data_IF_925719912504
#
_entry.id   IF_925719912504
#
_cell.length_a   1.000
_cell.length_b   1.000
_cell.length_c   1.000
_cell.angle_alpha   90.00
_cell.angle_beta   90.00
_cell.angle_gamma   90.00
#
_symmetry.space_group_name_H-M   'P 1'
#
loop_
_entity.id
_entity.type
_entity.pdbx_description
1 polymer ?
#
# COMPACT_ATOMS: atom_id res chain seq x y z
N UNK A 1 -0.37 48.84 25.90
CA UNK A 1 -0.26 47.62 26.51
C UNK A 1 -0.06 46.57 25.24
N UNK A 2 0.17 46.43 24.27
CA UNK A 2 1.65 45.44 24.57
C UNK A 2 1.94 44.41 23.62
N UNK A 3 1.83 44.94 22.43
CA UNK A 3 2.14 43.39 21.00
C UNK A 3 3.29 42.56 21.41
N UNK A 4 4.19 43.05 22.47
CA UNK A 4 5.28 42.66 22.92
C UNK A 4 5.19 41.69 23.51
N UNK A 5 4.31 41.18 24.15
CA UNK A 5 4.00 40.40 25.16
C UNK A 5 3.01 38.82 24.47
N UNK A 6 3.00 38.97 23.12
CA UNK A 6 2.37 37.85 22.15
C UNK A 6 3.71 37.11 21.54
N UNK A 7 4.46 38.12 21.31
CA UNK A 7 5.79 37.97 20.24
C UNK A 7 7.18 36.88 21.45
N UNK A 8 6.70 37.08 22.53
CA UNK A 8 8.06 36.50 23.56
C UNK A 8 7.54 34.97 23.50
N UNK A 9 6.42 34.37 22.80
CA UNK A 9 6.39 32.92 22.96
C UNK A 9 6.60 31.93 21.93
N UNK A 10 7.42 32.51 21.13
CA UNK A 10 7.92 31.59 19.60
C UNK A 10 9.22 32.23 19.12
N UNK A 11 9.95 32.22 20.73
CA UNK A 11 11.93 32.31 20.50
C UNK A 11 12.66 31.21 21.49
N UNK A 12 12.50 29.94 20.94
CA UNK A 12 14.07 28.83 21.37
C UNK A 12 13.96 27.64 21.58
N UNK A 13 14.34 27.03 20.45
CA UNK A 13 14.45 25.62 20.58
C UNK A 13 15.14 25.22 21.97
N UNK A 14 14.60 23.97 22.03
CA UNK A 14 15.83 23.39 22.41
C UNK A 14 14.97 21.53 22.14
N UNK A 15 15.75 20.99 21.29
CA UNK A 15 16.37 19.56 20.88
C UNK A 15 16.51 18.91 21.98
N UNK A 16 16.36 17.35 22.81
CA UNK A 16 17.19 16.14 22.92
C UNK A 16 16.25 15.25 23.60
N UNK A 17 16.11 13.64 23.65
CA UNK A 17 16.19 12.73 24.15
C UNK A 17 15.00 12.36 23.91
N UNK A 18 15.24 10.90 24.11
CA UNK A 18 15.47 10.04 23.19
C UNK A 18 13.56 8.73 22.73
N UNK A 19 13.67 8.47 21.63
CA UNK A 19 12.65 7.65 21.22
C UNK A 19 12.77 6.33 22.56
N UNK A 20 11.59 6.46 23.12
CA UNK A 20 11.69 4.67 24.25
C UNK A 20 9.83 4.78 24.69
N UNK A 21 9.29 3.56 23.82
CA UNK A 21 9.34 2.29 23.79
C UNK A 21 8.45 1.55 23.13
N UNK A 22 8.85 0.48 22.23
CA UNK A 22 7.61 -0.31 21.48
C UNK A 22 6.57 -1.17 22.55
N UNK A 23 6.89 -1.14 23.54
CA UNK A 23 6.00 -1.74 24.89
C UNK A 23 5.23 -0.98 25.42
N UNK A 24 5.35 0.66 25.41
CA UNK A 24 4.41 1.44 25.89
C UNK A 24 2.55 1.76 24.53
N UNK A 25 3.13 1.37 23.12
CA UNK A 25 2.00 1.01 22.54
C UNK A 25 1.06 0.45 22.92
N UNK A 26 2.01 -1.21 22.67
CA UNK A 26 1.25 -2.48 23.17
C UNK A 26 0.25 -2.06 24.68
N UNK A 27 0.60 -1.44 25.57
CA UNK A 27 -0.26 -1.10 26.66
C UNK A 27 -1.52 -0.67 26.86
N UNK A 28 -1.63 0.02 25.71
CA UNK A 28 -2.78 0.94 25.13
C UNK A 28 -3.48 -0.04 24.29
N UNK A 29 -3.55 -1.36 23.44
CA UNK A 29 -4.30 -2.02 22.92
C UNK A 29 -4.80 -3.54 23.95
N UNK A 30 -4.47 -3.92 25.30
CA UNK A 30 -4.80 -4.90 25.86
C UNK A 30 -6.26 -4.76 27.26
N UNK A 31 -6.90 -3.66 26.40
CA UNK A 31 -8.19 -3.40 27.41
C UNK A 31 -9.12 -3.39 25.86
N UNK A 32 -9.05 -3.58 25.03
CA UNK A 32 -10.47 -3.90 23.97
C UNK A 32 -10.95 -5.69 23.23
N UNK A 33 -10.07 -6.29 24.75
CA UNK A 33 -10.49 -7.50 24.16
C UNK A 33 -11.14 -8.21 25.45
N UNK A 34 -12.51 -7.61 25.61
CA UNK A 34 -13.97 -8.68 25.74
C UNK A 34 -15.26 -7.65 26.44
N UNK A 35 -16.00 -8.14 25.71
CA UNK A 35 -17.57 -8.08 25.36
C UNK A 35 -18.38 -6.64 25.42
N UNK A 36 -18.87 -6.71 24.33
CA UNK A 36 -19.87 -6.01 24.39
C UNK A 36 -21.10 -4.18 24.65
N UNK A 37 -21.43 -3.29 23.77
CA UNK A 37 -22.07 -2.64 24.45
C UNK A 37 -21.97 -1.15 24.45
N UNK A 38 -22.24 -0.18 23.06
CA UNK A 38 -22.82 0.87 23.36
C UNK A 38 -22.29 1.68 24.14
N UNK A 39 -22.09 3.26 23.87
CA UNK A 39 -22.23 4.40 24.52
C UNK A 39 -21.26 4.98 25.12
N UNK A 40 -20.89 6.15 24.32
CA UNK A 40 -20.17 7.13 25.02
C UNK A 40 -20.47 8.51 23.83
N UNK A 41 -21.15 9.42 24.10
CA UNK A 41 -21.48 10.86 23.94
C UNK A 41 -20.03 11.48 24.69
N UNK A 42 -19.72 12.81 24.02
CA UNK A 42 -18.26 13.32 23.94
C UNK A 42 -17.72 14.19 24.89
N UNK A 43 -16.82 13.96 25.01
CA UNK A 43 -16.40 15.05 26.33
C UNK A 43 -14.95 16.27 25.38
N UNK A 44 -16.06 16.96 24.54
CA UNK A 44 -15.72 18.85 24.93
C UNK A 44 -13.76 18.64 23.86
N UNK A 45 -14.11 19.23 22.89
CA UNK A 45 -13.39 20.64 21.92
C UNK A 45 -14.64 20.91 21.13
N UNK A 46 -15.88 21.77 21.57
CA UNK A 46 -16.36 22.14 20.50
C UNK A 46 -16.49 23.69 20.71
N UNK A 47 -15.17 24.21 20.00
CA UNK A 47 -15.68 25.75 19.84
C UNK A 47 -14.46 26.38 18.72
N UNK A 48 -14.50 26.32 17.56
CA UNK A 48 -13.92 26.45 16.98
C UNK A 48 -14.45 26.40 15.38
N UNK A 49 -15.34 27.62 15.08
CA UNK A 49 -15.37 27.78 13.92
C UNK A 49 -15.26 27.10 12.60
N UNK A 50 -16.53 26.91 11.51
CA UNK A 50 -16.55 26.70 10.44
C UNK A 50 -15.62 27.70 9.75
N UNK A 51 -14.48 27.30 9.20
CA UNK A 51 -13.69 27.98 8.31
C UNK A 51 -11.94 27.82 8.41
N UNK A 52 -11.61 26.65 7.85
CA UNK A 52 -10.01 26.34 7.48
C UNK A 52 -10.11 25.47 6.69
N UNK A 53 -10.95 24.91 5.74
CA UNK A 53 -11.01 23.97 4.63
C UNK A 53 -10.90 24.93 3.27
N UNK A 54 -10.31 25.27 3.31
CA UNK A 54 -9.58 26.09 2.01
C UNK A 54 -7.85 25.92 1.87
N UNK A 55 -6.97 24.87 2.29
CA UNK A 55 -5.67 25.06 1.34
C UNK A 55 -5.50 24.10 0.63
N UNK A 56 -5.65 23.98 -0.57
CA UNK A 56 -5.46 22.26 -1.49
C UNK A 56 -5.43 21.19 -1.06
N UNK A 57 -6.12 20.76 0.32
CA UNK A 57 -6.54 19.07 0.02
C UNK A 57 -6.77 18.63 -1.04
N UNK A 58 -5.95 17.86 -1.23
CA UNK A 58 -6.19 16.69 -2.58
C UNK A 58 -7.02 16.24 -2.49
N UNK A 59 -8.10 15.08 -3.73
CA UNK A 59 -8.88 14.29 -3.39
C UNK A 59 -8.45 13.29 -2.66
N UNK A 60 -8.60 13.36 -1.45
CA UNK A 60 -8.49 12.16 -0.34
C UNK A 60 -9.63 11.42 -0.43
N UNK A 61 -10.40 11.45 -0.57
CA UNK A 61 -11.62 10.20 -0.67
C UNK A 61 -11.75 9.70 -1.99
N UNK A 62 -10.84 9.90 -3.30
CA UNK A 62 -10.50 9.70 -4.58
C UNK A 62 -9.44 8.85 -4.49
N UNK A 63 -8.66 9.11 -3.71
CA UNK A 63 -7.09 8.68 -3.16
C UNK A 63 -7.58 7.19 -2.30
N UNK A 64 -8.97 7.36 -1.07
CA UNK A 64 -9.47 6.23 -0.55
C UNK A 64 -10.10 5.22 -1.57
N UNK A 65 -11.13 5.93 -2.70
CA UNK A 65 -11.47 4.88 -3.33
C UNK A 65 -10.51 4.47 -4.32
N UNK A 66 -9.46 5.16 -4.85
CA UNK A 66 -8.57 3.99 -5.61
C UNK A 66 -7.86 3.07 -4.66
N UNK A 67 -7.64 3.26 -2.96
CA UNK A 67 -7.38 2.66 -2.58
C UNK A 67 -7.75 1.10 -2.18
N UNK A 68 -9.25 1.35 -1.91
CA UNK A 68 -10.41 0.23 -1.43
C UNK A 68 -10.36 -0.56 -2.78
N UNK A 69 -10.54 0.14 -4.47
CA UNK A 69 -10.54 -0.57 -5.32
C UNK A 69 -9.13 -1.66 -5.48
N UNK A 70 -8.14 -1.12 -5.10
CA UNK A 70 -6.56 -2.02 -5.33
C UNK A 70 -6.96 -3.30 -4.05
N UNK A 71 -7.35 -2.91 -2.89
CA UNK A 71 -7.92 -3.73 -1.84
C UNK A 71 -8.52 -4.77 -2.54
N UNK A 72 -9.53 -4.72 -3.02
CA UNK A 72 -10.94 -5.26 -3.55
C UNK A 72 -9.99 -6.52 -4.50
N UNK A 73 -9.55 -6.14 -5.45
CA UNK A 73 -8.33 -6.95 -6.49
C UNK A 73 -7.50 -7.87 -5.81
N UNK A 74 -6.72 -7.69 -4.89
CA UNK A 74 -5.72 -8.43 -3.93
C UNK A 74 -6.71 -9.13 -2.85
N UNK A 75 -7.70 -9.01 -2.00
CA UNK A 75 -8.38 -9.39 -1.73
C UNK A 75 -9.19 -10.67 -2.30
N UNK A 76 -9.59 -10.68 -3.13
CA UNK A 76 -10.36 -11.78 -3.99
C UNK A 76 -9.40 -12.44 -4.80
N UNK A 77 -8.46 -11.96 -5.18
CA UNK A 77 -7.25 -12.67 -5.93
C UNK A 77 -6.72 -13.63 -4.51
N UNK A 78 -6.11 -13.32 -3.69
CA UNK A 78 -5.69 -13.99 -2.44
C UNK A 78 -6.80 -14.97 -1.69
N UNK A 79 -8.01 -14.93 -2.02
CA UNK A 79 -8.98 -15.50 -1.96
C UNK A 79 -9.62 -16.36 -2.50
N UNK A 80 -9.55 -16.01 -3.82
CA UNK A 80 -9.76 -17.15 -4.89
C UNK A 80 -7.96 -18.43 -5.23
N UNK A 81 -7.03 -17.61 -4.85
CA UNK A 81 -6.00 -18.50 -4.93
C UNK A 81 -6.12 -19.26 -3.50
N UNK A 82 -6.19 -19.27 -2.47
CA UNK A 82 -5.95 -20.04 -1.60
C UNK A 82 -7.20 -21.12 -1.87
N UNK A 83 -8.76 -20.90 -2.39
CA UNK A 83 -9.74 -21.95 -2.61
C UNK A 83 -9.49 -22.90 -4.10
N UNK A 84 -8.50 -22.33 -4.87
CA UNK A 84 -8.74 -23.24 -5.67
C UNK A 84 -7.32 -24.69 -5.71
N UNK A 85 -7.07 -24.57 -4.82
CA UNK A 85 -6.27 -25.86 -4.35
C UNK A 85 -4.77 -25.82 -4.81
N UNK A 86 -4.57 -24.83 -5.71
CA UNK A 86 -3.46 -24.66 -6.59
C UNK A 86 -1.76 -24.49 -5.33
N UNK A 87 -1.67 -23.81 -4.07
CA UNK A 87 -0.96 -23.69 -3.20
C UNK A 87 -0.96 -24.87 -2.65
N UNK A 88 -1.93 -26.08 -2.11
CA UNK A 88 -1.94 -27.17 -1.65
C UNK A 88 -0.62 -28.27 -1.37
N UNK A 89 -0.11 -27.95 -2.64
CA UNK A 89 1.37 -28.97 -2.25
C UNK A 89 3.04 -28.19 -1.78
N UNK A 90 2.43 -26.79 -1.13
CA UNK A 90 3.57 -25.66 -0.85
C UNK A 90 2.75 -25.25 0.44
N UNK A 91 2.74 -25.98 1.64
CA UNK A 91 2.72 -25.26 2.80
C UNK A 91 3.34 -23.55 3.37
N UNK A 92 4.46 -23.30 2.96
CA UNK A 92 4.99 -22.36 2.73
C UNK A 92 4.53 -21.28 2.21
N UNK A 93 4.72 -21.45 0.84
CA UNK A 93 3.68 -20.58 -0.06
C UNK A 93 2.08 -20.41 0.64
N UNK A 94 1.77 -21.45 0.79
CA UNK A 94 -0.12 -21.52 1.64
C UNK A 94 -0.38 -20.06 2.63
N UNK A 95 0.81 -20.86 3.74
CA UNK A 95 0.51 -19.47 4.90
C UNK A 95 1.31 -17.86 4.71
N UNK A 96 1.44 -18.22 3.87
CA UNK A 96 2.08 -16.48 3.14
C UNK A 96 0.76 -16.04 2.97
N UNK A 97 0.33 -16.74 1.64
CA UNK A 97 -0.91 -16.44 1.18
C UNK A 97 -2.29 -15.96 2.29
N UNK A 98 -2.32 -16.85 2.91
CA UNK A 98 -3.60 -17.31 4.02
C UNK A 98 -3.19 -15.20 5.33
N UNK A 99 -2.18 -15.26 5.65
CA UNK A 99 -1.25 -14.12 5.82
C UNK A 99 -1.88 -13.04 5.31
N UNK A 100 -1.30 -12.95 3.93
CA UNK A 100 -1.49 -11.73 3.23
C UNK A 100 -3.22 -11.55 2.63
N UNK A 101 -3.86 -12.59 2.90
CA UNK A 101 -5.30 -12.60 2.33
C UNK A 101 -6.16 -12.16 3.72
N UNK A 102 -5.44 -12.42 4.78
CA UNK A 102 -6.43 -12.04 6.32
C UNK A 102 -5.67 -10.17 6.29
N UNK A 103 -4.99 -9.55 5.63
CA UNK A 103 -4.55 -8.78 6.04
C UNK A 103 -5.07 -7.55 4.82
N UNK A 104 -5.36 -8.24 3.31
CA UNK A 104 -6.34 -7.42 2.61
C UNK A 104 -7.83 -7.30 3.12
N UNK A 105 -8.49 -8.14 3.23
CA UNK A 105 -9.60 -8.35 4.22
C UNK A 105 -9.51 -6.76 5.15
N UNK A 106 -8.79 -7.06 5.85
CA UNK A 106 -8.65 -5.96 7.01
C UNK A 106 -8.28 -4.67 6.40
N UNK A 107 -7.64 -4.22 5.67
CA UNK A 107 -7.36 -2.96 4.55
C UNK A 107 -8.86 -2.54 3.60
N UNK A 108 -9.27 -3.53 3.04
CA UNK A 108 -10.57 -3.29 2.69
C UNK A 108 -11.99 -2.95 3.70
N UNK A 109 -11.80 -3.83 5.01
CA UNK A 109 -12.63 -3.32 6.24
C UNK A 109 -12.50 -1.74 6.90
N UNK A 110 -11.15 -1.71 6.75
CA UNK A 110 -10.20 -0.25 7.29
C UNK A 110 -10.58 0.98 6.26
N UNK A 111 -10.47 0.84 4.74
CA UNK A 111 -10.40 1.74 4.14
C UNK A 111 -12.21 2.35 3.79
N UNK A 112 -13.24 0.85 3.99
CA UNK A 112 -14.57 1.50 3.26
C UNK A 112 -15.36 1.82 4.63
N UNK A 113 -14.60 1.94 6.08
CA UNK A 113 -14.94 2.56 7.41
C UNK A 113 -14.43 3.86 7.21
N UNK A 114 -13.00 4.28 6.60
CA UNK A 114 -12.68 5.71 6.48
C UNK A 114 -13.51 6.44 5.45
N UNK A 115 -13.81 6.10 4.78
CA UNK A 115 -14.69 6.55 3.83
C UNK A 115 -15.92 6.49 4.16
N UNK A 116 -16.86 6.31 4.82
CA UNK A 116 -18.05 5.94 5.60
C UNK A 116 -18.05 7.09 6.60
N UNK A 117 -16.86 6.84 7.17
CA UNK A 117 -16.32 8.11 8.34
C UNK A 117 -16.21 9.50 7.83
N UNK A 118 -15.69 9.90 6.81
CA UNK A 118 -15.45 10.95 5.79
C UNK A 118 -16.88 11.35 5.13
N UNK A 119 -18.03 10.83 5.24
CA UNK A 119 -19.39 11.06 5.25
C UNK A 119 -19.18 11.16 3.39
N UNK A 120 -18.67 10.37 2.57
CA UNK A 120 -18.62 10.18 1.17
C UNK A 120 -19.13 8.42 1.47
N UNK A 121 -19.19 7.78 -0.23
CA UNK A 121 -19.72 6.53 -0.10
C UNK A 121 -18.37 5.87 -0.79
N UNK A 122 -18.17 4.43 -0.05
CA UNK A 122 -17.22 3.33 -0.84
C UNK A 122 -17.72 3.27 -1.68
N UNK A 123 -16.53 3.12 -2.82
CA UNK A 123 -16.65 2.41 -4.41
C UNK A 123 -17.29 1.25 -4.18
N UNK A 124 -18.40 1.07 -4.87
CA UNK A 124 -18.39 -0.43 -4.95
C UNK A 124 -17.71 -1.44 -5.68
N UNK A 125 -17.32 -2.78 -4.99
CA UNK A 125 -16.39 -3.68 -5.63
C UNK A 125 -17.10 -4.58 -6.38
N UNK A 126 -16.11 -4.14 -7.77
CA UNK A 126 -16.12 -4.54 -8.97
C UNK A 126 -15.89 -6.15 -9.30
N UNK A 127 -16.40 -6.41 -10.28
CA UNK A 127 -16.11 -7.75 -10.31
C UNK A 127 -15.06 -7.88 -11.46
N UNK A 128 -13.48 -9.39 -11.21
CA UNK A 128 -12.55 -9.28 -11.62
C UNK A 128 -12.60 -10.17 -12.48
N UNK A 129 -11.81 -10.57 -13.54
CA UNK A 129 -11.20 -11.50 -14.26
C UNK A 129 -9.70 -11.23 -14.01
N UNK A 130 -9.10 -13.11 -13.65
CA UNK A 130 -7.73 -12.88 -13.26
C UNK A 130 -6.78 -13.83 -14.22
N UNK A 131 -8.23 -14.28 -15.29
CA UNK A 131 -7.62 -14.54 -16.35
C UNK A 131 -6.96 -13.79 -17.49
N UNK A 132 -7.25 -12.53 -16.98
CA UNK A 132 -7.34 -11.26 -18.77
C UNK A 132 -7.73 -11.97 -19.63
N UNK A 133 -9.11 -12.27 -20.03
CA UNK A 133 -9.15 -12.96 -21.21
C UNK A 133 -9.06 -14.40 -21.45
N UNK A 134 -8.81 -15.23 -20.54
CA UNK A 134 -7.48 -15.96 -20.90
C UNK A 134 -6.73 -16.40 -21.11
N UNK A 135 -5.63 -15.29 -20.92
CA UNK A 135 -4.16 -14.95 -21.08
C UNK A 135 -3.39 -15.88 -19.90
N UNK A 136 -4.50 -16.10 -18.78
CA UNK A 136 -3.70 -16.50 -17.89
C UNK A 136 -4.57 -17.67 -17.10
N UNK A 137 -4.34 -18.92 -16.42
CA UNK A 137 -5.27 -19.99 -15.69
C UNK A 137 -4.84 -19.74 -14.13
N UNK A 138 -4.64 -18.75 -13.35
CA UNK A 138 -3.71 -18.58 -11.81
C UNK A 138 -4.58 -20.09 -11.35
N UNK A 139 -5.73 -20.42 -11.12
CA UNK A 139 -6.30 -20.89 -10.57
C UNK A 139 -6.49 -22.38 -11.20
N UNK A 140 -6.28 -22.64 -11.97
CA UNK A 140 -5.94 -23.88 -12.77
C UNK A 140 -7.74 -24.27 -12.92
N UNK A 141 -8.52 -22.97 -13.50
CA UNK A 141 -9.76 -23.95 -13.73
C UNK A 141 -9.78 -24.16 -15.36
N UNK A 142 -8.93 -24.06 -16.06
CA UNK A 142 -8.86 -24.19 -17.50
C UNK A 142 -7.87 -25.70 -17.56
N UNK A 143 -7.47 -25.87 -16.34
CA UNK A 143 -6.05 -27.42 -16.63
C UNK A 143 -5.38 -26.78 -17.06
N UNK A 144 -4.25 -25.59 -17.19
CA UNK A 144 -3.06 -25.39 -17.49
C UNK A 144 -2.01 -25.72 -16.64
N UNK A 145 -2.61 -26.75 -15.74
CA UNK A 145 -1.42 -27.60 -14.88
C UNK A 145 -1.03 -26.89 -13.59
N UNK A 146 -0.76 -27.30 -12.55
CA UNK A 146 -0.50 -27.17 -10.89
C UNK A 146 0.75 -26.34 -11.11
N UNK A 147 1.96 -26.80 -12.12
CA UNK A 147 3.10 -25.88 -11.94
C UNK A 147 2.54 -24.43 -12.72
N UNK A 148 1.93 -24.56 -13.81
CA UNK A 148 1.91 -23.44 -14.41
C UNK A 148 0.89 -22.18 -13.78
N UNK A 149 -0.66 -23.03 -13.17
CA UNK A 149 -0.99 -22.04 -12.22
C UNK A 149 -0.45 -21.37 -11.48
N UNK A 150 0.60 -22.26 -10.38
CA UNK A 150 1.14 -21.72 -9.46
C UNK A 150 2.46 -20.54 -9.57
N UNK A 151 3.25 -20.80 -11.03
CA UNK A 151 3.78 -19.78 -11.32
C UNK A 151 3.04 -18.48 -11.52
N UNK A 152 1.54 -18.66 -12.41
CA UNK A 152 1.19 -17.58 -12.52
C UNK A 152 0.81 -17.16 -11.35
N UNK A 153 -0.06 -17.20 -10.05
CA UNK A 153 -0.26 -17.01 -8.68
C UNK A 153 0.81 -15.94 -8.38
N UNK A 154 1.84 -16.42 -8.30
CA UNK A 154 3.31 -15.50 -7.88
C UNK A 154 3.56 -14.64 -8.81
N UNK A 155 3.19 -15.18 -10.14
CA UNK A 155 3.37 -13.58 -10.52
C UNK A 155 2.36 -12.56 -10.68
N UNK A 156 0.88 -12.66 -10.77
CA UNK A 156 0.04 -12.09 -10.33
C UNK A 156 -0.20 -11.64 -9.00
N UNK A 157 0.14 -12.24 -8.11
CA UNK A 157 0.58 -11.79 -6.71
C UNK A 157 1.29 -10.68 -6.62
N UNK A 158 2.89 -10.69 -7.19
CA UNK A 158 3.91 -10.14 -7.50
C UNK A 158 3.40 -8.62 -7.95
N UNK A 159 2.79 -8.33 -9.47
CA UNK A 159 2.43 -7.55 -9.93
C UNK A 159 1.54 -6.64 -9.27
N UNK A 160 0.92 -7.27 -8.60
CA UNK A 160 -0.64 -6.45 -7.57
C UNK A 160 -0.12 -5.99 -6.14
N UNK A 161 1.34 -6.60 -5.67
CA UNK A 161 1.58 -5.51 -4.68
C UNK A 161 2.52 -4.74 -5.15
N UNK A 162 3.55 -4.87 -5.61
CA UNK A 162 4.16 -3.74 -6.25
C UNK A 162 3.59 -2.48 -6.57
N UNK A 163 2.39 -2.53 -7.09
CA UNK A 163 1.03 -1.90 -7.72
C UNK A 163 0.79 -0.76 -6.72
N UNK A 164 0.30 -2.02 -5.81
CA UNK A 164 -0.51 -1.59 -4.38
C UNK A 164 0.46 -0.45 -3.63
N UNK A 165 1.93 -1.19 -3.70
CA UNK A 165 3.12 -0.26 -2.80
C UNK A 165 3.64 0.83 -3.36
N UNK A 166 3.68 1.12 -5.09
CA UNK A 166 4.02 2.47 -5.62
C UNK A 166 2.47 3.12 -5.80
N UNK A 167 1.46 2.42 -5.90
CA UNK A 167 0.35 3.34 -5.90
C UNK A 167 0.26 4.32 -4.59
N UNK A 168 -0.14 3.49 -3.81
CA UNK A 168 0.06 4.47 -1.71
C UNK A 168 0.31 5.29 -2.16
N UNK A 169 2.58 5.00 -2.32
CA UNK A 169 3.56 5.89 -2.96
C UNK A 169 3.04 7.26 -3.10
N UNK A 170 2.46 7.12 -4.76
CA UNK A 170 2.05 8.14 -5.45
C UNK A 170 0.89 8.55 -4.83
N UNK A 171 0.12 8.42 -4.38
CA UNK A 171 -1.04 9.48 -3.26
C UNK A 171 -0.33 9.87 -1.84
N UNK A 172 0.63 9.52 -1.81
CA UNK A 172 1.07 10.26 0.00
C UNK A 172 0.77 11.91 -0.24
N UNK A 173 1.38 12.53 -1.57
CA UNK A 173 1.06 13.90 -1.32
C UNK A 173 -0.12 14.36 -1.76
N UNK A 174 -1.02 14.10 -2.66
CA UNK A 174 -2.75 14.08 -1.86
C UNK A 174 -3.24 14.09 -0.66
N UNK A 175 -2.32 13.14 0.50
CA UNK A 175 -2.66 12.79 2.20
C UNK A 175 -2.36 14.14 3.05
N UNK A 176 -1.44 14.83 2.29
CA UNK A 176 -0.51 15.36 3.51
C UNK A 176 -1.70 16.49 3.60
N UNK A 177 -2.75 17.14 3.86
CA UNK A 177 -3.53 18.17 4.29
C UNK A 177 -4.46 17.31 5.11
N UNK A 178 -4.36 16.04 5.37
CA UNK A 178 -5.32 14.91 6.47
C UNK A 178 -3.98 13.98 7.07
N UNK A 179 -3.44 14.84 7.62
CA UNK A 179 -2.68 13.89 8.99
C UNK A 179 -2.41 12.41 9.20
N UNK A 180 -4.12 12.26 9.85
CA UNK A 180 -4.74 11.16 10.49
C UNK A 180 -4.58 10.05 8.56
N UNK A 181 -5.24 10.23 7.65
CA UNK A 181 -5.19 9.78 6.42
C UNK A 181 -4.44 9.63 6.09
N UNK A 182 -3.56 10.31 6.13
CA UNK A 182 -1.95 10.17 5.62
C UNK A 182 -1.25 8.92 6.68
N UNK A 183 -1.25 8.96 7.64
CA UNK A 183 -0.32 8.05 8.60
C UNK A 183 -1.32 6.53 8.62
N UNK A 184 -2.60 6.42 8.41
CA UNK A 184 -3.11 4.99 8.21
C UNK A 184 -2.52 5.10 6.61
N UNK A 185 -2.82 5.63 5.52
CA UNK A 185 -2.45 5.13 4.62
C UNK A 185 -0.59 4.57 4.58
N UNK A 186 0.21 4.86 5.14
CA UNK A 186 1.22 5.03 5.35
C UNK A 186 1.86 3.46 5.92
N UNK A 187 0.95 3.28 6.37
CA UNK A 187 0.47 2.36 7.64
C UNK A 187 0.56 0.86 6.83
N UNK A 188 -0.57 0.84 6.09
CA UNK A 188 -1.34 0.00 5.22
C UNK A 188 0.02 0.06 3.89
N UNK A 189 0.78 1.08 3.43
CA UNK A 189 2.05 0.94 2.34
C UNK A 189 2.81 0.50 3.09
N UNK A 190 2.94 0.33 3.98
CA UNK A 190 4.29 -0.72 4.91
C UNK A 190 3.80 -1.63 4.82
N UNK A 191 2.89 -2.69 5.14
CA UNK A 191 1.85 -3.65 5.24
C UNK A 191 2.19 -4.23 4.09
N UNK A 192 1.89 -3.79 2.56
CA UNK A 192 2.13 -4.16 1.24
C UNK A 192 3.73 -4.38 0.87
N UNK A 193 4.35 -3.66 1.18
CA UNK A 193 5.47 -3.61 0.83
C UNK A 193 6.23 -4.43 1.72
N UNK A 194 5.92 -5.27 2.72
CA UNK A 194 6.10 -7.01 3.31
C UNK A 194 5.85 -7.89 2.39
N UNK A 195 4.92 -7.45 2.00
CA UNK A 195 3.97 -8.70 1.03
C UNK A 195 4.63 -8.75 -0.15
N UNK A 196 4.75 -7.33 -0.76
CA UNK A 196 5.37 -7.43 -2.17
C UNK A 196 7.03 -8.10 -2.18
N UNK A 197 8.00 -8.00 -0.83
CA UNK A 197 9.00 -8.63 -0.55
C UNK A 197 9.07 -10.01 -0.20
N UNK A 198 8.02 -10.20 0.19
CA UNK A 198 7.46 -12.18 0.68
C UNK A 198 7.55 -12.45 -0.23
N UNK A 199 6.55 -12.09 -1.47
CA UNK A 199 6.07 -12.77 -2.81
C UNK A 199 7.31 -12.73 -3.57
N UNK A 200 7.78 -11.76 -3.69
CA UNK A 200 9.42 -11.68 -4.71
C UNK A 200 10.23 -13.09 -3.90
N UNK A 201 10.28 -12.94 -2.75
CA UNK A 201 11.42 -14.10 -2.23
C UNK A 201 10.87 -15.69 -2.90
N UNK A 202 9.12 -15.66 -2.62
CA UNK A 202 8.87 -16.77 -2.80
C UNK A 202 9.28 -17.32 -4.50
N UNK A 203 9.29 -16.11 -5.05
CA UNK A 203 9.93 -16.43 -6.44
C UNK A 203 11.33 -16.59 -6.86
N UNK A 204 11.94 -16.50 -5.69
CA UNK A 204 13.68 -16.84 -5.52
C UNK A 204 14.20 -15.15 -6.11
N UNK A 205 13.57 -14.16 -6.17
CA UNK A 205 14.14 -12.99 -6.62
C UNK A 205 14.31 -12.54 -5.29
N UNK A 206 15.03 -11.26 -5.16
CA UNK A 206 15.13 -10.15 -4.04
C UNK A 206 14.22 -9.42 -3.57
N UNK A 207 13.96 -8.78 -2.35
CA UNK A 207 12.61 -8.67 -2.19
C UNK A 207 12.14 -6.92 -2.33
N UNK A 208 12.73 -6.52 -3.14
CA UNK A 208 12.71 -5.23 -3.61
C UNK A 208 13.10 -5.10 -5.35
N UNK A 209 13.01 -4.10 -6.30
CA UNK A 209 12.65 -4.03 -7.42
C UNK A 209 14.33 -3.70 -7.61
N UNK A 210 14.86 -3.63 -8.62
CA UNK A 210 16.02 -3.55 -9.01
C UNK A 210 15.99 -2.91 -11.07
N UNK A 211 16.41 -1.54 -11.22
CA UNK A 211 16.42 -0.70 -12.20
C UNK A 211 14.68 -0.85 -12.19
N UNK A 212 13.96 -1.28 -13.79
CA UNK A 212 12.93 -1.59 -14.03
C UNK A 212 12.63 -3.18 -13.93
N UNK A 213 13.24 -4.11 -13.42
CA UNK A 213 12.81 -5.00 -13.29
C UNK A 213 11.98 -5.85 -13.34
N UNK A 214 10.74 -6.49 -13.44
CA UNK A 214 9.87 -7.24 -13.62
C UNK A 214 10.36 -8.43 -12.81
N UNK A 215 11.38 -9.27 -13.07
CA UNK A 215 12.15 -10.25 -12.70
C UNK A 215 11.90 -11.36 -13.94
N UNK A 216 12.47 -12.74 -13.28
CA UNK A 216 12.59 -13.78 -14.53
C UNK A 216 10.77 -14.28 -14.23
N UNK A 217 10.45 -14.82 -14.98
CA UNK A 217 9.22 -15.64 -15.40
C UNK A 217 8.26 -14.35 -15.72
N UNK A 218 7.74 -13.27 -15.59
CA UNK A 218 7.30 -12.01 -15.63
C UNK A 218 6.59 -11.83 -16.94
N UNK A 219 5.12 -12.18 -17.47
CA UNK A 219 4.79 -11.76 -18.49
C UNK A 219 5.45 -10.17 -18.89
N UNK A 220 5.77 -9.75 -20.42
CA UNK A 220 5.84 -8.48 -20.63
C UNK A 220 4.81 -7.57 -20.37
N UNK A 221 3.37 -7.58 -20.13
CA UNK A 221 2.27 -7.42 -20.02
C UNK A 221 2.50 -6.35 -18.86
N UNK A 222 2.94 -7.31 -17.60
CA UNK A 222 3.37 -6.40 -16.37
C UNK A 222 4.34 -5.72 -16.60
N UNK A 223 5.13 -5.42 -17.51
CA UNK A 223 6.30 -4.27 -17.39
C UNK A 223 5.70 -2.86 -16.75
N UNK A 224 4.40 -2.31 -17.03
CA UNK A 224 3.76 -0.89 -16.76
C UNK A 224 3.79 -1.10 -15.75
N UNK A 225 3.69 -1.94 -14.25
CA UNK A 225 3.75 -2.46 -12.94
C UNK A 225 5.58 -1.61 -12.79
N UNK A 226 6.75 -1.81 -13.10
CA UNK A 226 8.10 -1.70 -12.78
C UNK A 226 8.59 -0.07 -13.77
N UNK A 227 7.60 0.33 -15.21
CA UNK A 227 8.18 1.32 -15.60
C UNK A 227 8.48 2.88 -14.77
N UNK A 228 9.69 3.30 -14.72
CA UNK A 228 10.36 4.30 -13.81
C UNK A 228 10.95 3.89 -12.64
N UNK A 229 10.69 2.56 -12.23
CA UNK A 229 11.36 2.52 -11.04
C UNK A 229 13.38 2.54 -11.41
N UNK A 230 13.87 2.69 -12.46
CA UNK A 230 14.96 2.59 -12.74
C UNK A 230 15.64 4.40 -12.72
N UNK A 231 14.78 5.12 -12.10
CA UNK A 231 14.77 6.23 -11.46
C UNK A 231 16.04 6.53 -10.58
N UNK A 232 17.17 6.89 -11.03
CA UNK A 232 18.45 7.55 -10.09
C UNK A 232 18.41 8.80 -9.42
N UNK A 233 17.65 10.05 -9.35
CA UNK A 233 17.17 11.13 -9.55
C UNK A 233 16.14 10.90 -8.20
N UNK A 234 16.11 11.65 -6.60
CA UNK A 234 15.22 11.74 -5.57
C UNK A 234 15.33 13.59 -5.53
N UNK A 235 14.20 13.75 -5.45
CA UNK A 235 14.24 15.29 -5.09
C UNK A 235 15.19 16.43 -6.43
N UNK A 236 15.60 16.01 -7.32
CA UNK A 236 16.54 16.41 -8.12
C UNK A 236 18.12 16.19 -8.23
N UNK A 237 18.23 15.11 -6.89
CA UNK A 237 19.47 14.87 -6.91
C UNK A 237 19.77 13.52 -7.13
N UNK A 238 20.79 13.06 -7.94
CA UNK A 238 21.58 11.94 -8.18
C UNK A 238 22.03 10.85 -7.26
N UNK A 239 21.25 10.05 -6.71
CA UNK A 239 21.54 9.51 -5.65
C UNK A 239 22.87 8.25 -5.85
N UNK A 240 23.12 8.05 -7.15
CA UNK A 240 24.30 7.80 -7.28
C UNK A 240 25.74 8.35 -6.75
N UNK A 241 25.76 9.56 -6.20
CA UNK A 241 26.89 10.74 -6.48
C UNK A 241 26.74 10.90 -4.51
N UNK A 242 25.93 10.08 -4.21
CA UNK A 242 25.78 10.46 -2.59
C UNK A 242 27.02 9.63 -1.86
N UNK A 243 27.09 10.62 -0.39
CA UNK A 243 28.19 9.95 -0.20
C UNK A 243 29.66 10.56 -0.14
N UNK A 244 30.80 10.27 0.66
CA UNK A 244 32.29 10.42 0.29
C UNK A 244 32.94 9.54 -0.34
N UNK A 245 32.71 8.33 -0.75
CA UNK A 245 33.42 6.88 -1.23
C UNK A 245 33.15 6.92 -2.72
N UNK A 246 33.73 5.87 -3.08
CA UNK A 246 33.03 5.37 -4.93
C UNK A 246 31.29 5.17 -4.71
N UNK A 247 30.85 6.26 -6.38
CA UNK A 247 29.48 6.33 -6.50
C UNK A 247 29.12 4.58 -5.93
N UNK A 248 27.76 5.28 -5.58
CA UNK A 248 26.74 3.96 -5.51
C UNK A 248 26.69 3.01 -6.90
N UNK A 249 25.52 2.01 -7.07
CA UNK A 249 26.18 1.27 -8.68
C UNK A 249 24.57 1.78 -8.94
N UNK A 250 24.08 1.73 -9.53
CA UNK A 250 22.87 2.03 -10.25
C UNK A 250 21.42 1.30 -9.74
N UNK A 251 22.51 -0.17 -9.61
CA UNK A 251 21.61 -1.36 -8.91
C UNK A 251 20.98 -1.19 -7.41
N UNK A 252 22.44 -0.44 -6.76
CA UNK A 252 22.47 -0.24 -5.20
C UNK A 252 21.04 1.32 -5.16
N UNK A 253 21.10 1.83 -6.22
CA UNK A 253 20.57 3.18 -6.31
C UNK A 253 18.92 3.07 -6.43
N UNK A 254 18.64 2.30 -7.61
CA UNK A 254 17.49 1.71 -8.00
C UNK A 254 16.53 0.70 -6.64
N UNK A 255 17.58 -0.02 -6.27
CA UNK A 255 17.16 -0.97 -5.07
C UNK A 255 16.95 -0.27 -3.42
N UNK A 256 16.80 0.77 -3.43
CA UNK A 256 16.79 1.60 -2.32
C UNK A 256 15.26 2.42 -2.49
N UNK A 257 14.85 2.51 -3.02
CA UNK A 257 13.41 3.28 -3.38
C UNK A 257 12.54 2.56 -4.03
N UNK A 258 11.08 2.22 -3.57
CA UNK A 258 10.16 2.22 -4.97
C UNK A 258 9.76 3.20 -5.78
N UNK A 259 9.27 3.51 -6.62
CA UNK A 259 9.19 4.67 -7.28
C UNK A 259 7.88 4.39 -7.23
N UNK A 260 6.85 5.72 -7.77
CA UNK A 260 5.71 6.03 -7.02
C UNK A 260 4.78 5.46 -8.82
N UNK A 261 3.64 4.82 -9.05
CA UNK A 261 2.36 4.78 -9.83
C UNK A 261 1.72 6.02 -9.64
N UNK A 262 1.69 6.62 -10.50
CA UNK A 262 0.40 7.50 -10.80
C UNK A 262 -0.73 7.26 -10.62
N UNK A 263 -1.66 8.27 -10.08
CA UNK A 263 -3.56 7.11 -9.77
C UNK A 263 -3.62 6.90 -11.64
N UNK A 264 -3.37 7.11 -12.80
CA UNK A 264 -3.99 7.10 -14.13
C UNK A 264 -3.13 5.67 -14.52
N UNK A 265 -2.23 5.43 -14.21
CA UNK A 265 -1.50 4.39 -14.00
C UNK A 265 -1.61 3.33 -13.46
N UNK A 266 -1.87 3.53 -12.01
CA UNK A 266 -2.42 2.58 -11.05
C UNK A 266 -3.65 2.18 -11.64
N UNK A 267 -4.85 3.17 -12.23
CA UNK A 267 -5.95 2.55 -12.45
C UNK A 267 -5.81 1.66 -14.20
N UNK A 268 -5.23 2.32 -14.42
CA UNK A 268 -4.81 1.35 -15.72
C UNK A 268 -4.50 0.19 -15.72
N UNK A 269 -3.47 -0.41 -15.24
CA UNK A 269 -3.03 -1.29 -13.98
C UNK A 269 -4.12 -2.02 -13.80
N UNK A 270 -5.15 -1.46 -12.93
CA UNK A 270 -6.08 -2.59 -12.24
C UNK A 270 -7.16 -2.82 -12.93
N UNK A 271 -7.60 -1.91 -14.50
CA UNK A 271 -8.25 -1.83 -15.17
C UNK A 271 -8.34 -3.23 -16.12
N UNK A 272 -7.57 -3.39 -16.21
CA UNK A 272 -6.82 -5.12 -17.07
C UNK A 272 -7.62 -5.84 -16.38
N UNK A 273 -7.93 -6.29 -14.94
CA UNK A 273 -8.52 -7.06 -14.04
C UNK A 273 -10.04 -6.53 -14.00
N UNK A 274 -10.48 -5.71 -14.18
CA UNK A 274 -11.81 -5.30 -13.95
C UNK A 274 -12.73 -5.99 -15.32
N UNK A 275 -14.04 -6.64 -14.80
CA UNK A 275 -15.33 -6.77 -15.79
C UNK A 275 -15.76 -5.42 -16.37
N UNK A 276 -15.99 -4.97 -17.47
CA UNK A 276 -16.94 -4.32 -18.25
C UNK A 276 -18.36 -4.14 -17.79
#
# INVERSE_FOLDING_TARGET
MNLIKFLDEFTTDKMQEPMTCRRAMFGQLGSIGKKAALAAVPFGLATASNKAMAQSSGDVVGVLNLALTLEYLEDEFYAMALDSGVLSSNAKAEAIYQQISKHESQHVDFLTAAIEGAGADPVAKPSFDFTVGGAFDPFNENGAGQATAYAQLLALAQAFEDTGVRAYKGQAANLMGSAGVLTAALQIHSVEARHASEIRRLRGLEGWITGNQRGAGMPEATQAVYNGEDNISQGGVDVTTLGSGSPFTMDAATQAYDEILTRDEAVTIASLFIES
#
